data_IF_968931143198
#
_entry.id   IF_968931143198
#
_cell.length_a   1.000
_cell.length_b   1.000
_cell.length_c   1.000
_cell.angle_alpha   90.00
_cell.angle_beta   90.00
_cell.angle_gamma   90.00
#
_symmetry.space_group_name_H-M   'P 1'
#
loop_
_entity.id
_entity.type
_entity.pdbx_description
1 polymer ?
#
# COMPACT_ATOMS: atom_id res chain seq x y z
N UNK A 1 -8.06 8.87 11.91
CA UNK A 1 -7.85 8.23 10.74
C UNK A 1 -6.70 9.30 10.45
N UNK A 2 -5.65 8.79 10.27
CA UNK A 2 -4.58 9.57 9.11
C UNK A 2 -4.92 9.06 7.78
N UNK A 3 -4.52 10.67 7.10
CA UNK A 3 -4.56 10.67 5.62
C UNK A 3 -2.87 9.80 5.17
N UNK A 4 -3.04 8.98 4.15
CA UNK A 4 -1.82 8.70 3.93
C UNK A 4 -1.64 8.92 2.52
N UNK A 5 -2.06 9.74 1.60
CA UNK A 5 -2.33 10.05 -0.12
C UNK A 5 -3.55 11.27 -0.04
N UNK A 6 -3.30 11.74 -1.06
CA UNK A 6 -4.16 12.61 -1.84
C UNK A 6 -3.64 13.16 -3.25
N UNK A 7 -5.10 12.22 -4.12
CA UNK A 7 -4.96 12.92 -5.71
C UNK A 7 -6.77 13.31 -6.26
N UNK A 8 -6.04 14.40 -6.83
CA UNK A 8 -7.33 14.96 -7.57
C UNK A 8 -8.87 15.39 -6.53
N UNK A 9 -8.26 15.64 -4.92
CA UNK A 9 -9.46 16.24 -4.46
C UNK A 9 -9.77 14.46 -3.27
N UNK A 10 -9.54 13.40 -3.93
CA UNK A 10 -9.12 11.91 -3.10
C UNK A 10 -8.39 12.15 -2.44
N UNK A 11 -8.88 11.47 -1.41
CA UNK A 11 -8.36 11.32 0.02
C UNK A 11 -7.84 9.63 0.19
N UNK A 12 -6.64 9.12 0.12
CA UNK A 12 -6.42 7.94 0.60
C UNK A 12 -6.54 8.14 2.81
N UNK A 13 -6.74 7.04 3.03
CA UNK A 13 -7.09 7.06 4.59
C UNK A 13 -6.14 5.78 5.47
N UNK A 14 -5.94 5.71 6.02
CA UNK A 14 -5.87 4.53 7.00
C UNK A 14 -6.77 4.09 7.13
N UNK A 15 -6.77 2.50 7.33
CA UNK A 15 -8.11 1.52 7.54
C UNK A 15 -8.52 1.38 5.90
N UNK A 16 -7.41 1.48 4.80
CA UNK A 16 -8.47 0.63 3.37
C UNK A 16 -9.32 1.70 2.84
N UNK A 17 -9.55 3.03 3.40
CA UNK A 17 -10.81 3.80 2.39
C UNK A 17 -10.37 5.22 1.11
N UNK A 18 -11.13 5.06 0.47
CA UNK A 18 -10.72 6.05 -0.86
C UNK A 18 -11.92 7.15 -0.20
N UNK A 19 -11.71 8.00 0.06
CA UNK A 19 -12.86 9.47 0.79
C UNK A 19 -12.59 10.53 -1.03
N UNK A 20 -14.16 10.75 -0.60
CA UNK A 20 -14.37 11.99 -1.92
C UNK A 20 -14.77 12.85 -0.58
N UNK A 21 -14.06 14.08 0.15
CA UNK A 21 -14.19 14.89 0.92
C UNK A 21 -15.56 15.84 0.53
N UNK A 22 -16.29 16.00 -1.03
CA UNK A 22 -16.76 16.77 -1.89
C UNK A 22 -18.06 16.06 -1.55
N UNK A 23 -17.98 14.88 -1.50
CA UNK A 23 -19.78 13.97 -2.31
C UNK A 23 -19.66 13.04 -0.89
N UNK A 24 -19.10 12.93 -0.10
CA UNK A 24 -18.89 12.40 1.35
C UNK A 24 -18.74 10.64 0.86
N UNK A 25 -18.39 10.65 -0.06
CA UNK A 25 -18.37 9.03 -0.38
C UNK A 25 -17.45 8.36 0.15
N UNK A 26 -17.40 7.02 0.99
CA UNK A 26 -16.27 6.28 1.28
C UNK A 26 -16.43 5.45 0.50
N UNK A 27 -14.70 4.70 -0.28
CA UNK A 27 -14.79 3.47 -1.25
C UNK A 27 -13.72 2.82 -0.21
N UNK A 28 -14.27 1.43 0.54
CA UNK A 28 -13.36 0.25 1.07
C UNK A 28 -12.64 -0.35 0.21
N UNK A 29 -11.38 -0.68 0.39
CA UNK A 29 -10.96 -1.97 -0.15
C UNK A 29 -10.70 -3.23 0.43
N UNK A 30 -10.13 -4.18 0.39
CA UNK A 30 -9.87 -5.16 0.82
C UNK A 30 -8.30 -5.35 0.90
N UNK A 31 -7.76 -5.43 2.48
CA UNK A 31 -6.58 -5.76 2.13
C UNK A 31 -5.88 -5.98 0.96
N UNK A 32 -4.29 -6.05 0.87
CA UNK A 32 -3.73 -7.05 -0.18
C UNK A 32 -3.69 -7.94 -0.02
N UNK A 33 -4.17 -9.35 -0.63
CA UNK A 33 -4.14 -10.45 -0.71
C UNK A 33 -2.50 -11.15 -0.73
N UNK A 34 -1.73 -10.18 -1.06
CA UNK A 34 -0.10 -10.31 -1.44
C UNK A 34 0.90 -10.16 -0.34
N UNK A 35 -0.13 -9.45 0.84
CA UNK A 35 0.64 -9.34 1.85
C UNK A 35 1.61 -10.46 2.64
N UNK A 36 2.73 -10.78 2.38
CA UNK A 36 3.06 -11.84 3.29
C UNK A 36 3.27 -11.74 4.63
N UNK A 37 3.63 -12.74 5.74
CA UNK A 37 3.93 -12.94 6.74
C UNK A 37 3.75 -11.32 8.01
N UNK A 38 3.15 -10.40 8.20
CA UNK A 38 3.05 -9.27 8.76
C UNK A 38 3.97 -9.32 9.76
N UNK A 39 4.71 -10.61 10.59
CA UNK A 39 5.66 -10.42 11.54
C UNK A 39 7.25 -10.13 10.76
N UNK A 40 7.04 -10.49 9.33
CA UNK A 40 8.21 -10.13 8.55
C UNK A 40 8.34 -8.75 8.12
N UNK A 41 7.39 -7.93 8.01
CA UNK A 41 7.21 -6.49 7.25
C UNK A 41 7.68 -5.74 8.61
N UNK A 42 9.01 -5.17 7.54
CA UNK A 42 9.88 -4.62 8.77
C UNK A 42 9.38 -2.71 8.23
N UNK A 43 8.47 -2.81 6.91
CA UNK A 43 8.24 -1.15 6.53
C UNK A 43 7.43 -1.22 5.57
N UNK A 44 6.00 -0.30 5.45
CA UNK A 44 5.23 -0.24 4.19
C UNK A 44 5.19 1.47 3.88
N UNK A 45 4.68 1.60 2.55
CA UNK A 45 4.81 2.75 2.31
C UNK A 45 3.14 2.41 1.29
N UNK A 46 2.37 3.62 1.09
CA UNK A 46 1.41 3.67 0.29
C UNK A 46 1.52 5.23 -0.78
N UNK A 47 0.64 4.52 -1.59
CA UNK A 47 1.25 5.26 -3.13
C UNK A 47 -1.20 5.35 -3.32
N UNK A 48 -0.61 6.91 -3.96
CA UNK A 48 -2.48 7.42 -4.18
C UNK A 48 -2.51 7.56 -5.63
N UNK A 49 -3.03 6.84 -7.08
CA UNK A 49 -2.77 8.74 -7.98
C UNK A 49 -3.87 7.82 -9.01
N UNK A 50 -4.29 8.69 -9.98
CA UNK A 50 -4.68 8.31 -11.55
C UNK A 50 -4.20 7.80 -12.43
N UNK A 51 -4.23 7.01 -12.85
CA UNK A 51 -4.02 6.47 -14.45
C UNK A 51 -4.84 6.90 -15.61
N UNK A 52 -4.67 7.82 -15.78
CA UNK A 52 -4.93 8.12 -17.18
C UNK A 52 -4.86 7.64 -18.25
N UNK A 53 -4.53 6.66 -18.36
CA UNK A 53 -4.66 5.79 -19.53
C UNK A 53 -6.10 4.60 -19.71
N UNK A 54 -6.01 4.24 -18.53
CA UNK A 54 -6.88 3.17 -18.25
C UNK A 54 -8.13 3.91 -17.53
N UNK A 55 -8.61 5.14 -17.20
CA UNK A 55 -8.98 6.14 -16.44
C UNK A 55 -9.37 5.55 -15.60
N UNK A 56 -8.63 5.29 -14.63
CA UNK A 56 -8.88 4.77 -13.07
C UNK A 56 -7.59 5.61 -11.89
N UNK A 57 -8.30 5.16 -10.29
CA UNK A 57 -7.75 5.72 -9.77
C UNK A 57 -7.03 4.33 -9.06
N UNK A 58 -5.87 4.33 -8.70
CA UNK A 58 -5.14 3.13 -8.30
C UNK A 58 -4.48 3.33 -7.00
N UNK A 59 -4.67 2.15 -5.84
CA UNK A 59 -3.97 2.46 -4.72
C UNK A 59 -2.29 1.58 -4.34
N UNK A 60 -1.48 2.33 -4.71
CA UNK A 60 -0.14 1.79 -4.83
C UNK A 60 0.20 1.20 -3.24
N UNK A 61 0.43 -0.41 -3.21
CA UNK A 61 0.80 -0.42 -1.35
C UNK A 61 2.55 -1.50 -1.68
N UNK A 62 3.40 -0.65 -1.18
CA UNK A 62 4.64 -1.40 -1.25
C UNK A 62 5.14 -2.09 0.32
N UNK A 63 5.53 -3.41 0.15
CA UNK A 63 5.48 -3.63 1.66
C UNK A 63 7.25 -4.69 1.74
N UNK A 64 7.83 -3.98 2.55
CA UNK A 64 9.64 -3.95 2.62
C UNK A 64 9.57 -5.49 3.99
N UNK A 65 10.13 -6.71 3.45
CA UNK A 65 10.56 -7.96 4.23
C UNK A 65 12.04 -7.36 4.51
N UNK A 66 11.95 -8.22 6.18
CA UNK A 66 13.56 -8.53 6.39
C UNK A 66 13.22 -9.47 7.29
N UNK A 67 14.40 -10.44 7.97
CA UNK A 67 14.73 -11.11 9.30
C UNK A 67 14.82 -9.80 10.35
N UNK A 68 14.08 -10.19 11.22
CA UNK A 68 14.20 -9.16 12.44
C UNK A 68 15.34 -10.26 13.10
N UNK A 69 16.53 -10.14 12.92
CA UNK A 69 17.33 -10.19 14.29
C UNK A 69 16.65 -10.06 15.59
N UNK A 70 16.56 -11.01 15.88
CA UNK A 70 16.41 -11.06 17.09
C UNK A 70 17.66 -10.93 18.51
N UNK A 71 17.22 -9.39 19.17
CA UNK A 71 17.33 -9.21 20.15
C UNK A 71 19.05 -9.02 20.65
N UNK A 72 19.93 -9.05 20.18
CA UNK A 72 21.44 -8.67 20.35
C UNK A 72 22.01 -7.22 20.19
N UNK A 73 21.46 -6.73 20.90
CA UNK A 73 22.24 -5.06 21.12
C UNK A 73 23.03 -4.51 19.70
N UNK A 74 22.66 -4.94 18.47
CA UNK A 74 23.48 -3.64 17.76
C UNK A 74 22.56 -3.42 16.85
N UNK A 75 22.53 -1.95 17.20
CA UNK A 75 21.81 -1.17 16.37
C UNK A 75 21.68 -1.30 14.68
N UNK A 76 21.87 -2.40 14.00
CA UNK A 76 21.73 -3.02 12.69
C UNK A 76 20.21 -2.51 12.30
N UNK A 77 19.99 -1.96 11.43
CA UNK A 77 19.16 -1.28 10.74
C UNK A 77 18.63 -3.03 9.97
N UNK A 78 17.28 -3.42 10.22
CA UNK A 78 17.22 -4.83 9.34
C UNK A 78 16.91 -4.48 8.13
N UNK A 79 17.88 -5.99 7.68
CA UNK A 79 18.75 -5.53 6.41
C UNK A 79 16.78 -6.14 5.39
N UNK A 80 16.50 -5.16 4.96
CA UNK A 80 15.48 -5.11 3.66
C UNK A 80 16.25 -6.05 2.48
N UNK A 81 15.64 -7.59 2.61
CA UNK A 81 15.80 -8.20 1.97
C UNK A 81 14.81 -8.72 0.47
N UNK A 82 13.37 -8.11 0.79
CA UNK A 82 12.51 -8.46 -0.06
C UNK A 82 11.80 -6.97 -0.03
N UNK A 83 11.36 -6.84 -1.00
CA UNK A 83 10.06 -5.66 -1.50
C UNK A 83 8.92 -5.88 -3.03
N UNK A 84 7.49 -6.43 -2.21
CA UNK A 84 6.64 -6.29 -2.77
C UNK A 84 5.32 -4.81 -2.77
N UNK A 85 5.61 -5.22 -4.63
CA UNK A 85 4.67 -4.13 -4.80
C UNK A 85 2.97 -4.30 -5.34
N UNK A 86 2.21 -4.20 -4.50
CA UNK A 86 0.64 -4.29 -4.49
C UNK A 86 -0.10 -3.40 -5.25
N UNK A 87 -1.19 -3.69 -6.18
CA UNK A 87 -1.67 -2.58 -7.16
C UNK A 87 -2.83 -2.82 -6.94
N UNK A 88 -3.77 -1.93 -6.10
CA UNK A 88 -5.58 -1.93 -6.15
C UNK A 88 -6.20 -1.00 -7.28
N UNK A 89 -6.62 -1.97 -8.19
CA UNK A 89 -7.87 -0.84 -9.01
C UNK A 89 -8.59 -0.23 -8.16
N UNK A 90 -9.33 0.96 -8.70
CA UNK A 90 -10.79 0.92 -8.06
C UNK A 90 -11.51 0.70 -9.15
N UNK A 91 -10.93 1.06 -10.41
CA UNK A 91 -12.27 0.58 -11.29
C UNK A 91 -12.64 -0.84 -11.29
N UNK A 92 -11.23 -1.97 -11.32
CA UNK A 92 -12.17 -3.42 -11.13
C UNK A 92 -12.37 -3.72 -9.80
N UNK A 93 -11.78 -2.65 -8.85
CA UNK A 93 -11.96 -3.73 -7.62
C UNK A 93 -10.89 -4.86 -6.98
N UNK A 94 -9.79 -4.92 -7.88
CA UNK A 94 -8.90 -6.01 -8.05
C UNK A 94 -8.01 -5.66 -7.21
N UNK A 95 -6.69 -6.72 -6.18
CA UNK A 95 -5.38 -6.30 -6.63
C UNK A 95 -4.99 -7.02 -7.93
N UNK A 96 -4.01 -6.65 -8.00
CA UNK A 96 -2.94 -7.44 -8.64
C UNK A 96 -1.29 -7.27 -8.17
N UNK A 97 -0.42 -8.05 -8.36
CA UNK A 97 1.31 -7.71 -8.13
C UNK A 97 1.64 -7.24 -9.01
N UNK A 98 2.65 -5.90 -8.79
CA UNK A 98 3.83 -6.03 -9.69
C UNK A 98 4.23 -7.41 -10.38
N UNK A 99 4.66 -7.22 -11.43
CA UNK A 99 5.73 -9.08 -11.78
C UNK A 99 7.01 -8.38 -11.58
N UNK A 100 7.68 -7.40 -11.55
CA UNK A 100 9.48 -6.73 -11.68
C UNK A 100 8.88 -5.69 -10.39
N UNK A 101 9.10 -6.27 -9.48
CA UNK A 101 9.75 -5.16 -7.77
C UNK A 101 11.58 -5.37 -8.22
N UNK A 102 11.97 -4.03 -8.08
CA UNK A 102 13.46 -4.27 -8.17
C UNK A 102 14.04 -5.24 -6.98
#
# INVERSE_FOLDING_TARGET
SWILASCDGLLLAECHHVLNPVTREIREFPPSPYLMDPFKTVSSKWGFGYDSVNDDYKVVYISYYGRRLDDDDNEIEPECTEMFVSIYSLKSGSWRRAQNSP
#
